data_IF_073189031477
#
_entry.id   IF_073189031477
#
_cell.length_a   1.000
_cell.length_b   1.000
_cell.length_c   1.000
_cell.angle_alpha   90.00
_cell.angle_beta   90.00
_cell.angle_gamma   90.00
#
_symmetry.space_group_name_H-M   'P 1'
#
loop_
_entity.id
_entity.type
_entity.pdbx_description
1 polymer ?
#
# COMPACT_ATOMS: atom_id res chain seq x y z
N UNK A 1 -21.84 19.40 -15.20
CA UNK A 1 -21.07 18.82 -14.56
C UNK A 1 -20.30 19.11 -13.07
N UNK A 2 -20.54 19.05 -12.43
CA UNK A 2 -19.97 19.29 -11.06
C UNK A 2 -18.81 18.49 -11.04
N UNK A 3 -17.77 19.12 -10.81
CA UNK A 3 -16.24 18.00 -10.39
C UNK A 3 -16.31 17.44 -9.38
N UNK A 4 -15.92 15.93 -9.18
CA UNK A 4 -15.93 15.60 -8.17
C UNK A 4 -14.53 15.35 -7.43
N UNK A 5 -14.41 15.84 -6.30
CA UNK A 5 -13.01 15.98 -5.86
C UNK A 5 -12.83 14.57 -5.39
N UNK A 6 -13.45 13.35 -5.30
CA UNK A 6 -13.10 12.08 -4.90
C UNK A 6 -12.02 11.05 -5.70
N UNK A 7 -11.82 11.57 -7.04
CA UNK A 7 -11.38 10.49 -7.88
C UNK A 7 -9.80 11.53 -7.71
N UNK A 8 -9.22 12.35 -7.36
CA UNK A 8 -8.07 12.90 -7.35
C UNK A 8 -7.45 13.04 -5.86
N UNK A 9 -8.88 12.82 -4.65
CA UNK A 9 -7.90 12.69 -3.47
C UNK A 9 -8.01 11.52 -3.52
N UNK A 10 -8.98 10.31 -4.25
CA UNK A 10 -8.51 8.91 -3.90
C UNK A 10 -7.43 8.30 -4.45
N UNK A 11 -6.53 8.95 -5.78
CA UNK A 11 -5.17 8.92 -6.35
C UNK A 11 -4.42 9.00 -5.44
N UNK A 12 -4.47 10.47 -4.63
CA UNK A 12 -3.08 11.08 -4.23
C UNK A 12 -3.19 10.36 -2.83
N UNK A 13 -4.51 9.78 -2.15
CA UNK A 13 -4.45 8.66 -0.85
C UNK A 13 -3.81 7.20 -1.23
N UNK A 14 -4.19 6.67 -2.42
CA UNK A 14 -3.01 5.93 -2.74
C UNK A 14 -2.02 5.54 -3.05
N UNK A 15 -1.22 7.05 -3.73
CA UNK A 15 0.28 7.09 -3.49
C UNK A 15 0.92 7.17 -2.25
N UNK A 16 -0.15 8.16 -1.27
CA UNK A 16 0.43 8.00 -0.06
C UNK A 16 0.44 6.59 0.72
N UNK A 17 -0.44 5.72 0.33
CA UNK A 17 -0.57 4.82 1.29
C UNK A 17 0.91 4.08 0.53
N UNK A 18 0.99 3.96 -0.66
CA UNK A 18 1.87 2.84 -1.26
C UNK A 18 3.67 3.51 -0.98
N UNK A 19 3.23 5.18 -0.67
CA UNK A 19 4.85 5.63 -0.42
C UNK A 19 5.02 5.10 1.17
N UNK A 20 4.21 5.67 1.98
CA UNK A 20 4.14 4.85 3.09
C UNK A 20 4.59 3.05 4.09
N UNK A 21 4.28 2.41 2.96
CA UNK A 21 4.30 1.43 2.93
C UNK A 21 5.72 0.99 2.29
N UNK A 22 6.01 1.21 1.22
CA UNK A 22 7.52 1.42 0.77
C UNK A 22 8.62 2.00 1.64
N UNK A 23 8.25 2.93 2.13
CA UNK A 23 8.91 3.57 3.44
C UNK A 23 9.36 2.73 4.21
N UNK A 24 8.05 2.29 4.44
CA UNK A 24 8.16 1.44 6.18
C UNK A 24 9.00 0.06 5.83
N UNK A 25 9.06 -0.26 4.68
CA UNK A 25 9.67 -2.11 4.46
C UNK A 25 10.67 -1.56 4.16
N UNK A 26 10.93 -0.72 3.45
CA UNK A 26 12.24 -0.18 3.02
C UNK A 26 13.50 -0.16 4.10
N UNK A 27 12.95 0.89 5.30
CA UNK A 27 13.51 1.08 6.72
C UNK A 27 13.35 -0.29 7.47
N UNK A 28 12.85 -1.58 6.96
CA UNK A 28 13.40 -2.85 7.79
C UNK A 28 14.03 -3.94 6.95
N UNK A 29 14.92 -3.66 5.78
CA UNK A 29 15.71 -3.77 5.03
C UNK A 29 16.52 -4.33 5.72
N UNK A 30 17.36 -3.95 6.21
CA UNK A 30 18.86 -3.76 6.91
C UNK A 30 18.49 -4.93 8.10
N UNK A 31 17.23 -4.91 8.97
CA UNK A 31 17.21 -6.07 9.46
C UNK A 31 16.73 -7.48 8.95
N UNK A 32 15.98 -7.16 8.30
CA UNK A 32 15.47 -8.75 7.25
C UNK A 32 16.42 -8.91 6.59
N UNK A 33 17.52 -8.46 6.29
CA UNK A 33 18.90 -8.91 5.44
C UNK A 33 19.37 -9.77 6.01
N UNK A 34 19.96 -8.98 7.78
CA UNK A 34 20.14 -10.33 8.76
C UNK A 34 20.04 -11.71 8.50
N UNK A 35 18.51 -12.00 8.45
CA UNK A 35 17.60 -13.04 8.54
C UNK A 35 17.88 -14.42 7.47
N UNK A 36 17.55 -15.32 7.60
CA UNK A 36 17.77 -16.26 6.99
C UNK A 36 17.26 -16.06 5.51
N UNK A 37 17.37 -16.95 4.59
CA UNK A 37 16.66 -16.64 3.37
C UNK A 37 15.34 -17.33 3.19
N UNK A 38 14.93 -18.05 4.10
CA UNK A 38 13.22 -18.43 3.93
C UNK A 38 12.34 -17.39 4.47
N UNK A 39 13.17 -16.96 5.59
CA UNK A 39 12.42 -15.60 6.09
C UNK A 39 12.43 -14.89 5.44
N UNK A 40 13.10 -14.01 4.84
CA UNK A 40 13.18 -12.98 4.23
C UNK A 40 11.82 -13.30 3.19
N UNK A 41 11.90 -14.76 2.41
CA UNK A 41 11.13 -14.88 1.38
C UNK A 41 9.56 -14.69 2.14
N UNK A 42 9.61 -15.11 3.15
CA UNK A 42 8.04 -15.46 4.01
C UNK A 42 7.54 -13.84 3.87
N UNK A 43 8.81 -12.96 4.29
CA UNK A 43 8.30 -11.14 5.17
C UNK A 43 8.02 -11.12 3.72
N UNK A 44 8.71 -10.98 2.92
CA UNK A 44 8.95 -10.25 1.10
C UNK A 44 7.47 -10.59 0.51
N UNK A 45 6.98 -11.87 0.57
CA UNK A 45 5.70 -12.68 -0.20
C UNK A 45 4.56 -12.01 0.60
N UNK A 46 4.39 -11.83 1.88
CA UNK A 46 3.39 -11.58 2.81
C UNK A 46 3.03 -9.89 2.25
N UNK A 47 4.40 -8.90 2.69
CA UNK A 47 4.18 -7.81 2.45
C UNK A 47 4.03 -7.23 1.41
N UNK A 48 4.30 -7.83 0.10
CA UNK A 48 3.81 -7.47 -1.58
C UNK A 48 2.57 -7.90 -1.58
N UNK A 49 2.12 -9.04 -0.48
CA UNK A 49 0.39 -9.30 -0.87
C UNK A 49 -0.58 -8.28 0.01
N UNK A 50 0.06 -8.26 0.88
CA UNK A 50 -0.78 -7.25 2.37
C UNK A 50 -1.25 -5.58 1.62
N UNK A 51 -0.44 -5.05 1.34
CA UNK A 51 -0.59 -3.79 1.07
C UNK A 51 -2.03 -3.41 0.45
N UNK A 52 -2.22 -4.91 -0.18
CA UNK A 52 -3.16 -4.40 -1.50
C UNK A 52 -4.65 -4.13 -0.48
N UNK A 53 -4.93 -5.02 0.52
CA UNK A 53 -5.95 -4.57 1.08
C UNK A 53 -6.49 -3.75 1.73
N UNK A 54 -5.92 -2.49 1.98
CA UNK A 54 -6.49 -1.17 1.85
C UNK A 54 -7.10 -0.35 1.02
N UNK A 55 -6.45 -0.93 -0.79
CA UNK A 55 -6.95 -0.66 -1.56
C UNK A 55 -8.43 -0.72 -1.98
N UNK A 56 -8.59 -2.05 -1.84
CA UNK A 56 -10.75 -2.09 -1.78
C UNK A 56 -11.53 -1.06 -1.74
N UNK A 57 -11.53 -0.44 0.15
CA UNK A 57 -11.97 0.60 0.41
C UNK A 57 -12.38 2.04 -0.13
N UNK A 58 -10.61 2.24 -0.77
CA UNK A 58 -10.49 3.22 -1.11
C UNK A 58 -10.75 3.50 -2.30
N UNK A 59 -10.70 2.60 -3.51
CA UNK A 59 -11.27 2.56 -5.07
C UNK A 59 -13.21 2.37 -4.77
N UNK A 60 -13.67 1.84 -3.89
CA UNK A 60 -15.15 1.80 -3.85
C UNK A 60 -15.61 3.32 -3.01
N UNK A 61 -15.04 3.75 -2.59
CA UNK A 61 -15.18 5.00 -1.95
C UNK A 61 -15.31 6.54 -3.62
N UNK A 62 -13.77 5.97 -4.46
CA UNK A 62 -13.69 6.75 -5.58
C UNK A 62 -14.81 6.56 -6.52
N UNK A 63 -15.61 5.54 -6.31
CA UNK A 63 -16.67 4.98 -7.46
C UNK A 63 -18.41 5.78 -6.96
N UNK A 64 -18.14 5.40 -6.21
CA UNK A 64 -19.82 5.29 -5.06
C UNK A 64 -20.06 6.48 -4.39
N UNK A 65 -18.68 6.39 -3.76
CA UNK A 65 -19.05 7.88 -2.71
C UNK A 65 -19.15 7.26 -1.25
N UNK A 66 -19.24 5.86 -1.06
CA UNK A 66 -19.09 4.90 0.13
C UNK A 66 -18.20 3.97 0.52
#
# INVERSE_FOLDING_TARGET
MTPSWRKPAGMLGILLLITLWCVAIVSLSTIVGSWHWLGQLAFYLVTGLIWIAPLKPVLRWMETGR
#
